data_IF_123736070555
#
_entry.id   IF_123736070555
#
_cell.length_a   1.000
_cell.length_b   1.000
_cell.length_c   1.000
_cell.angle_alpha   90.00
_cell.angle_beta   90.00
_cell.angle_gamma   90.00
#
_symmetry.space_group_name_H-M   'P 1'
#
loop_
_entity.id
_entity.type
_entity.pdbx_description
1 polymer ?
#
# COMPACT_ATOMS: atom_id res chain seq x y z
N UNK A 1 4.21 6.37 5.47
CA UNK A 1 5.24 5.66 5.59
C UNK A 1 5.40 4.11 6.44
N UNK A 2 4.95 2.97 6.17
CA UNK A 2 4.89 1.94 6.64
C UNK A 2 5.78 0.91 6.99
N UNK A 3 5.91 0.24 7.81
CA UNK A 3 6.32 -1.37 8.15
C UNK A 3 5.63 -2.69 7.86
N UNK A 4 5.79 -3.65 6.99
CA UNK A 4 4.94 -4.38 6.39
C UNK A 4 4.96 -5.42 7.43
N UNK A 5 5.79 -5.82 8.18
CA UNK A 5 6.47 -6.61 8.98
C UNK A 5 5.49 -6.69 10.48
N UNK A 6 5.54 -5.39 10.98
CA UNK A 6 5.08 -5.33 12.28
C UNK A 6 3.91 -4.48 12.49
N UNK A 7 3.54 -4.14 11.24
CA UNK A 7 2.65 -3.10 10.92
C UNK A 7 2.49 -1.63 11.33
N UNK A 8 3.33 -0.91 11.77
CA UNK A 8 4.00 -0.42 12.03
C UNK A 8 3.87 1.44 11.02
N UNK A 9 3.29 2.37 11.21
CA UNK A 9 3.64 3.59 10.67
C UNK A 9 4.58 4.23 11.45
N UNK A 10 5.75 4.61 10.77
CA UNK A 10 6.82 5.06 11.01
C UNK A 10 6.62 6.64 10.82
N UNK A 11 6.20 7.04 9.65
CA UNK A 11 5.83 8.84 8.94
C UNK A 11 4.55 8.76 8.71
N UNK A 12 3.58 9.70 8.65
CA UNK A 12 2.54 10.46 8.21
C UNK A 12 2.55 11.61 7.99
N UNK A 13 1.27 12.31 7.09
CA UNK A 13 1.17 13.71 7.29
C UNK A 13 1.41 14.06 8.93
N UNK A 14 0.89 15.66 8.37
CA UNK A 14 0.56 16.61 9.60
C UNK A 14 -1.06 16.09 9.72
N UNK A 15 -1.35 15.44 9.38
CA UNK A 15 -3.09 15.17 9.54
C UNK A 15 -3.37 13.98 10.54
N UNK A 16 -4.58 14.13 11.55
CA UNK A 16 -4.34 13.11 12.28
C UNK A 16 -4.69 12.00 11.48
N UNK A 17 -4.36 10.51 11.86
CA UNK A 17 -4.75 9.41 11.19
C UNK A 17 -6.04 8.95 11.92
N UNK A 18 -7.27 8.53 11.53
CA UNK A 18 -8.09 7.84 12.25
C UNK A 18 -8.10 6.47 11.69
N UNK A 19 -8.27 5.78 12.63
CA UNK A 19 -8.06 3.88 13.11
C UNK A 19 -8.73 3.46 11.87
N UNK A 20 -10.26 3.66 11.43
CA UNK A 20 -10.47 2.97 10.27
C UNK A 20 -9.23 2.96 9.16
N UNK A 21 -8.76 4.31 8.67
CA UNK A 21 -7.41 4.56 7.58
C UNK A 21 -6.92 3.51 8.32
N UNK A 22 -5.89 3.39 9.14
CA UNK A 22 -5.09 2.02 9.91
C UNK A 22 -5.14 0.66 9.11
N UNK A 23 -6.74 0.56 9.69
CA UNK A 23 -6.94 -0.75 9.51
C UNK A 23 -7.53 -1.37 7.74
N UNK A 24 -7.57 -0.62 7.53
CA UNK A 24 -8.02 -0.40 5.96
C UNK A 24 -5.78 -0.20 4.86
N UNK A 25 -5.61 0.29 5.21
CA UNK A 25 -3.80 0.16 5.07
C UNK A 25 -3.70 -1.30 5.27
N UNK A 26 -3.75 -1.78 6.51
CA UNK A 26 -3.15 -3.45 7.25
C UNK A 26 -3.81 -4.08 5.96
N UNK A 27 -5.21 -4.37 6.23
CA UNK A 27 -6.04 -5.45 4.79
C UNK A 27 -5.16 -4.93 3.79
N UNK A 28 -4.92 -3.76 3.48
CA UNK A 28 -4.38 -3.92 1.74
C UNK A 28 -3.16 -4.12 1.47
N UNK A 29 -2.10 -4.21 2.56
CA UNK A 29 -1.35 -4.76 2.46
C UNK A 29 -1.05 -6.22 2.69
N UNK A 30 -2.01 -6.99 3.91
CA UNK A 30 -2.34 -8.21 2.96
C UNK A 30 -2.80 -8.38 1.97
N UNK A 31 -3.39 -8.11 1.64
CA UNK A 31 -4.00 -8.50 0.21
C UNK A 31 -3.02 -8.41 -0.84
N UNK A 32 -2.12 -7.48 -1.14
CA UNK A 32 -0.78 -7.26 -1.78
C UNK A 32 -0.17 -8.67 -1.85
N UNK A 33 0.16 -8.85 -0.39
CA UNK A 33 1.55 -9.62 -0.18
C UNK A 33 0.97 -11.16 -0.14
N UNK A 34 0.02 -11.40 -0.22
CA UNK A 34 -1.22 -12.69 -0.32
C UNK A 34 -0.74 -12.94 -1.99
N UNK A 35 -1.62 -11.82 -2.64
CA UNK A 35 -1.00 -12.16 -4.00
C UNK A 35 -0.04 -12.39 -4.75
N UNK A 36 0.72 -11.45 -4.25
CA UNK A 36 2.07 -11.55 -4.72
C UNK A 36 2.67 -12.88 -4.49
N UNK A 37 2.35 -13.83 -2.91
CA UNK A 37 2.60 -15.06 -2.65
C UNK A 37 2.65 -15.92 -3.85
N UNK A 38 1.16 -15.66 -3.95
CA UNK A 38 0.36 -16.56 -5.10
C UNK A 38 0.82 -16.40 -6.73
N UNK A 39 1.32 -15.13 -6.82
CA UNK A 39 1.82 -15.19 -8.42
C UNK A 39 2.72 -14.31 -8.48
N UNK A 40 3.38 -13.38 -7.52
CA UNK A 40 4.78 -12.98 -7.60
C UNK A 40 6.06 -13.85 -7.96
N UNK A 41 6.28 -15.36 -8.00
CA UNK A 41 7.09 -16.38 -7.86
C UNK A 41 7.19 -17.06 -9.36
N UNK A 42 8.41 -16.68 -10.28
CA UNK A 42 7.92 -17.25 -11.21
C UNK A 42 9.05 -18.52 -11.11
N UNK A 43 8.82 -19.47 -10.43
CA UNK A 43 8.85 -20.87 -10.04
C UNK A 43 9.89 -21.56 -9.43
N UNK A 44 9.14 -21.67 -8.34
CA UNK A 44 10.18 -22.71 -7.31
C UNK A 44 11.44 -21.73 -6.01
N UNK A 45 11.91 -20.43 -7.25
CA UNK A 45 12.82 -19.99 -6.21
C UNK A 45 11.97 -19.21 -5.15
N UNK A 46 13.02 -19.12 -3.81
CA UNK A 46 12.64 -18.45 -2.59
C UNK A 46 13.04 -16.56 -3.11
N UNK A 47 12.30 -16.09 -4.18
CA UNK A 47 12.32 -14.37 -4.26
C UNK A 47 11.23 -14.09 -3.52
N UNK A 48 11.83 -12.84 -2.93
CA UNK A 48 10.37 -12.24 -2.05
C UNK A 48 9.42 -12.33 -3.11
N UNK A 49 8.19 -12.25 -2.08
CA UNK A 49 6.81 -12.02 -3.04
C UNK A 49 6.67 -10.76 -3.54
N UNK A 50 7.42 -9.58 -2.93
CA UNK A 50 7.20 -8.56 -3.10
C UNK A 50 8.95 -8.05 -3.09
N UNK A 51 9.15 -7.03 -4.20
CA UNK A 51 10.56 -6.67 -4.19
C UNK A 51 9.99 -5.03 -4.83
N UNK A 52 11.58 -4.69 -5.22
CA UNK A 52 11.40 -3.38 -5.40
C UNK A 52 10.95 -2.79 -6.51
N UNK A 53 9.91 -3.23 -7.79
CA UNK A 53 9.30 -3.00 -8.34
C UNK A 53 7.84 -3.20 -8.22
N UNK A 54 7.82 -3.91 -7.46
CA UNK A 54 6.46 -4.39 -6.72
C UNK A 54 5.89 -2.72 -6.55
N UNK A 55 4.06 -2.65 -6.58
CA UNK A 55 2.96 -1.66 -6.83
C UNK A 55 1.59 -2.09 -6.86
N UNK A 56 0.96 -1.45 -5.97
CA UNK A 56 -0.67 -1.77 -5.97
C UNK A 56 -0.94 -0.66 -5.85
N UNK A 57 -2.44 -0.66 -6.33
CA UNK A 57 -3.22 0.48 -6.91
C UNK A 57 -4.67 -0.12 -6.43
N UNK A 58 -5.61 0.51 -5.35
CA UNK A 58 -6.84 -0.27 -5.07
C UNK A 58 -7.41 1.18 -5.11
N UNK A 59 -8.14 1.16 -5.99
CA UNK A 59 -10.30 2.09 -5.98
C UNK A 59 -10.81 1.76 -5.29
N UNK A 60 -11.26 2.56 -4.73
CA UNK A 60 -12.88 2.40 -3.65
C UNK A 60 -13.90 2.87 -4.36
N UNK A 61 -15.07 2.65 -3.50
CA UNK A 61 -16.42 3.26 -4.36
C UNK A 61 -16.26 4.02 -3.82
N UNK A 62 -15.67 4.97 -3.24
CA UNK A 62 -15.71 6.52 -2.14
C UNK A 62 -14.79 7.14 -3.01
N UNK A 63 -14.63 6.78 -4.35
CA UNK A 63 -13.93 7.67 -5.62
C UNK A 63 -12.59 7.66 -4.74
N UNK A 64 -11.95 7.51 -3.31
CA UNK A 64 -10.38 7.24 -2.66
C UNK A 64 -9.53 6.27 -3.41
N UNK A 65 -8.33 5.99 -3.65
CA UNK A 65 -7.32 5.91 -4.13
C UNK A 65 -6.41 5.06 -3.39
N UNK A 66 -5.99 3.80 -2.90
CA UNK A 66 -5.10 3.80 -1.99
C UNK A 66 -4.09 2.89 -2.99
N UNK A 67 -2.95 3.74 -2.45
CA UNK A 67 -1.55 3.52 -3.93
C UNK A 67 -0.56 3.19 -2.35
N UNK A 68 0.13 1.67 -2.77
CA UNK A 68 1.20 1.28 -2.26
C UNK A 68 2.34 1.00 -3.41
N UNK A 69 3.82 1.07 -2.83
CA UNK A 69 4.61 0.96 -3.53
C UNK A 69 5.84 0.55 -2.99
N UNK A 70 6.78 -0.52 -3.05
CA UNK A 70 8.14 -0.65 -2.09
C UNK A 70 9.25 0.30 -2.32
N UNK A 71 9.24 1.56 -1.45
CA UNK A 71 10.66 2.41 -1.37
C UNK A 71 12.13 2.74 -0.99
N UNK A 72 11.85 1.53 -0.41
CA UNK A 72 13.70 1.09 0.15
C UNK A 72 13.14 -0.23 0.67
N UNK A 73 14.67 -1.14 1.02
CA UNK A 73 14.66 -2.13 1.21
C UNK A 73 14.14 -2.73 2.50
N UNK A 74 13.58 -2.08 3.13
CA UNK A 74 13.11 -1.96 4.58
C UNK A 74 11.63 -2.33 4.06
N UNK A 75 10.74 -3.13 3.73
CA UNK A 75 9.59 -3.18 3.85
C UNK A 75 8.75 -1.80 4.11
N UNK A 76 9.28 -0.72 3.45
CA UNK A 76 8.87 0.56 3.47
C UNK A 76 7.46 1.13 2.35
N UNK A 77 6.03 1.25 2.93
CA UNK A 77 5.22 1.72 1.52
C UNK A 77 5.18 3.02 2.22
N UNK A 78 4.96 3.52 0.71
CA UNK A 78 4.05 5.14 0.45
C UNK A 78 2.92 5.18 0.59
N UNK A 79 1.99 5.18 1.24
CA UNK A 79 0.30 5.31 0.96
C UNK A 79 0.06 6.97 0.44
N UNK A 80 -0.67 7.07 -0.93
CA UNK A 80 -1.24 8.33 -0.73
C UNK A 80 -2.69 7.56 -1.12
N UNK A 81 -3.49 8.25 -0.06
CA UNK A 81 -5.17 9.03 -0.15
C UNK A 81 -5.18 10.04 -0.88
N UNK A 82 -5.52 9.60 -2.17
CA UNK A 82 -6.22 11.02 -3.11
C UNK A 82 -7.86 10.67 -2.93
N UNK A 83 -8.03 11.46 -2.30
CA UNK A 83 -9.70 11.81 -2.59
C UNK A 83 -9.60 12.13 -4.33
N UNK A 84 -10.74 11.84 -4.58
CA UNK A 84 -10.74 12.55 -5.91
C UNK A 84 -10.38 14.06 -6.32
N UNK A 85 -9.91 14.80 -6.95
CA UNK A 85 -9.88 16.27 -7.05
C UNK A 85 -10.75 15.93 -8.31
N UNK A 86 -11.93 16.08 -7.87
CA UNK A 86 -12.90 16.94 -8.78
C UNK A 86 -12.45 18.01 -9.21
N UNK A 87 -11.87 17.76 -10.55
CA UNK A 87 -11.67 18.74 -11.26
C UNK A 87 -12.65 19.50 -11.80
N UNK A 88 -12.64 20.30 -11.00
CA UNK A 88 -13.49 21.54 -11.01
C UNK A 88 -12.43 22.56 -12.21
N UNK A 89 -13.09 22.96 -13.12
CA UNK A 89 -13.11 23.66 -13.63
C UNK A 89 -11.67 24.16 -14.65
N UNK A 90 -11.23 24.07 -16.23
CA UNK A 90 -12.13 25.07 -17.17
C UNK A 90 -11.95 24.66 -18.19
#
# INVERSE_FOLDING_TARGET
>A
MFDVASKIYIATDSSPVDMATYELCCDMIDVTIDISTIYGCPGHSRSSAFDSQSSTVIHLRTDHVLFLRQVLLIQLFFLFFSEPHKHRNK
#
